data_IF_010671564198
#
_entry.id   IF_010671564198
#
_cell.length_a   1.000
_cell.length_b   1.000
_cell.length_c   1.000
_cell.angle_alpha   90.00
_cell.angle_beta   90.00
_cell.angle_gamma   90.00
#
_symmetry.space_group_name_H-M   'P 1'
#
loop_
_entity.id
_entity.type
_entity.pdbx_description
1 polymer ?
#
# COMPACT_ATOMS: atom_id res chain seq x y z
N UNK A 1 10.22 13.16 -3.03
CA UNK A 1 9.88 11.71 -3.53
C UNK A 1 8.80 11.78 -4.92
N UNK A 2 8.64 10.68 -5.37
CA UNK A 2 7.57 10.59 -6.42
C UNK A 2 6.26 11.73 -6.47
N UNK A 3 5.88 11.14 -5.31
CA UNK A 3 4.66 11.51 -5.05
C UNK A 3 4.59 13.72 -5.13
N UNK A 4 6.18 13.72 -4.70
CA UNK A 4 6.00 15.55 -5.07
C UNK A 4 6.30 16.02 -6.13
N UNK A 5 6.82 14.74 -6.87
CA UNK A 5 7.03 15.07 -8.46
C UNK A 5 5.40 15.34 -9.53
N UNK A 6 4.64 14.12 -9.14
CA UNK A 6 3.76 13.97 -9.54
C UNK A 6 2.51 15.08 -9.07
N UNK A 7 2.60 15.56 -7.98
CA UNK A 7 1.73 16.87 -7.75
C UNK A 7 2.19 17.58 -8.70
N UNK A 8 3.62 17.95 -8.67
CA UNK A 8 3.85 19.27 -8.88
C UNK A 8 3.73 19.23 -10.60
N UNK A 9 3.85 17.83 -11.45
CA UNK A 9 3.55 17.95 -12.73
C UNK A 9 2.03 18.15 -13.06
N UNK A 10 1.22 18.31 -11.62
CA UNK A 10 -0.10 18.30 -11.83
C UNK A 10 -1.60 17.87 -12.51
N UNK A 11 -0.74 16.19 -11.39
CA UNK A 11 -1.92 15.09 -11.33
C UNK A 11 -2.78 15.82 -10.09
N UNK A 12 -3.86 14.96 -10.65
CA UNK A 12 -4.90 15.53 -9.28
C UNK A 12 -5.15 14.38 -8.66
N UNK A 13 -4.77 13.01 -8.90
CA UNK A 13 -4.51 11.98 -7.94
C UNK A 13 -3.20 11.35 -8.79
N UNK A 14 -2.79 10.65 -7.35
CA UNK A 14 -1.23 10.01 -7.45
C UNK A 14 -1.77 8.21 -6.80
N UNK A 15 -1.05 7.66 -7.90
CA UNK A 15 -1.47 5.98 -7.45
C UNK A 15 0.08 5.82 -7.24
N UNK A 16 0.63 4.89 -6.37
CA UNK A 16 1.26 4.27 -5.96
C UNK A 16 1.46 2.84 -6.62
N UNK A 17 2.43 2.04 -7.39
CA UNK A 17 2.71 0.97 -7.45
C UNK A 17 3.69 0.44 -6.96
N UNK A 18 4.13 -0.56 -6.50
CA UNK A 18 5.61 -1.43 -6.44
C UNK A 18 5.81 -1.96 -7.81
N UNK A 19 7.42 -1.95 -8.20
CA UNK A 19 8.26 -2.27 -9.25
C UNK A 19 7.52 -3.81 -9.88
N UNK A 20 7.19 -4.64 -8.55
CA UNK A 20 7.15 -6.11 -9.15
C UNK A 20 5.15 -5.86 -9.22
N UNK A 21 4.60 -5.08 -9.36
CA UNK A 21 3.18 -4.84 -9.11
C UNK A 21 2.54 -4.28 -10.44
N UNK A 22 1.80 -5.81 -10.91
CA UNK A 22 0.98 -4.80 -12.40
C UNK A 22 -0.23 -4.72 -12.32
N UNK A 23 -0.90 -3.59 -12.69
CA UNK A 23 -2.17 -2.86 -12.28
C UNK A 23 -2.99 -3.67 -12.87
N UNK A 24 -4.54 -4.43 -12.20
CA UNK A 24 -5.24 -4.85 -12.71
C UNK A 24 -6.04 -3.77 -13.89
N UNK A 25 -6.83 -4.63 -14.74
CA UNK A 25 -7.52 -4.03 -15.79
C UNK A 25 -8.38 -2.39 -15.04
N UNK A 26 -9.10 -2.68 -13.73
CA UNK A 26 -9.83 -1.26 -13.43
C UNK A 26 -8.92 -1.02 -12.20
N UNK A 27 -7.88 -0.83 -11.90
CA UNK A 27 -7.28 -0.79 -10.71
C UNK A 27 -7.49 0.94 -10.88
N UNK A 28 -6.66 1.72 -12.21
CA UNK A 28 -6.76 3.19 -12.20
C UNK A 28 -8.82 3.72 -12.04
N UNK A 29 -9.21 3.08 -12.75
CA UNK A 29 -10.95 3.09 -12.84
C UNK A 29 -11.29 3.78 -11.26
N UNK A 30 -10.97 2.28 -10.60
CA UNK A 30 -11.79 2.34 -8.94
C UNK A 30 -11.09 2.97 -8.25
N UNK A 31 -9.52 3.61 -8.14
CA UNK A 31 -9.13 4.61 -7.54
C UNK A 31 -9.14 5.81 -7.58
N UNK A 32 -9.87 5.88 -9.07
CA UNK A 32 -10.00 7.50 -9.66
C UNK A 32 -11.40 7.99 -9.09
N UNK A 33 -12.65 6.94 -8.90
CA UNK A 33 -14.19 6.63 -8.68
C UNK A 33 -13.63 7.00 -7.24
N UNK A 34 -12.92 6.28 -6.20
CA UNK A 34 -12.96 6.14 -4.89
C UNK A 34 -12.73 7.75 -4.75
N UNK A 35 -11.57 8.28 -4.73
CA UNK A 35 -11.08 9.71 -4.39
C UNK A 35 -11.76 10.46 -5.57
N UNK A 36 -12.86 10.32 -6.15
CA UNK A 36 -13.63 11.67 -6.83
C UNK A 36 -14.89 11.67 -5.56
N UNK A 37 -15.12 10.32 -4.99
CA UNK A 37 -16.13 10.45 -3.70
C UNK A 37 -15.70 11.02 -2.54
N UNK A 38 -14.57 10.43 -2.20
CA UNK A 38 -13.88 10.72 -0.59
C UNK A 38 -12.45 11.05 -1.09
N UNK A 39 -12.31 12.43 -1.82
CA UNK A 39 -10.63 13.11 -1.72
C UNK A 39 -10.16 13.07 -0.84
N UNK A 40 -10.95 13.28 0.81
CA UNK A 40 -9.85 13.15 1.53
C UNK A 40 -9.27 11.88 2.28
N UNK A 41 -9.06 10.50 1.30
CA UNK A 41 -8.75 9.71 2.19
C UNK A 41 -7.62 9.10 1.31
N UNK A 42 -6.88 7.97 2.11
CA UNK A 42 -6.28 7.09 1.18
C UNK A 42 -6.85 5.91 0.60
N UNK A 43 -7.26 5.57 -0.31
CA UNK A 43 -7.34 4.40 -1.36
C UNK A 43 -6.58 3.37 -1.57
N UNK A 44 -6.90 2.20 -0.71
CA UNK A 44 -6.26 0.94 -0.88
C UNK A 44 -6.68 -0.57 -1.56
N UNK A 45 -6.28 -1.01 -2.71
CA UNK A 45 -6.77 -2.03 -3.73
C UNK A 45 -5.80 -3.17 -2.89
N UNK A 46 -7.30 -4.63 -3.18
CA UNK A 46 -6.58 -5.81 -3.29
C UNK A 46 -4.90 -5.92 -3.73
N UNK A 47 -4.65 -6.78 -2.91
CA UNK A 47 -3.25 -7.30 -3.76
C UNK A 47 -3.30 -8.67 -4.06
N UNK A 48 -2.91 -9.69 -5.42
CA UNK A 48 -3.06 -10.62 -5.36
C UNK A 48 -1.45 -10.90 -5.14
N UNK A 49 -1.03 -12.03 -4.51
CA UNK A 49 0.22 -12.55 -4.85
C UNK A 49 0.33 -14.30 -5.78
N UNK A 50 0.79 -13.75 -7.01
CA UNK A 50 1.01 -14.40 -8.12
C UNK A 50 2.33 -15.34 -7.52
N UNK A 51 1.62 -16.80 -8.21
CA UNK A 51 2.57 -18.20 -7.92
C UNK A 51 3.60 -18.14 -8.80
N UNK A 52 4.98 -18.93 -8.55
CA UNK A 52 6.19 -19.14 -9.43
C UNK A 52 5.49 -19.47 -10.21
N UNK A 53 4.58 -20.42 -10.45
CA UNK A 53 4.08 -21.08 -12.24
C UNK A 53 3.15 -19.97 -12.56
N UNK A 54 3.13 -18.94 -12.17
CA UNK A 54 2.09 -18.14 -12.79
C UNK A 54 2.93 -16.99 -13.43
N UNK A 55 4.34 -17.34 -14.49
CA UNK A 55 4.76 -16.11 -15.22
C UNK A 55 4.23 -15.15 -16.02
N UNK A 56 4.46 -14.05 -15.48
CA UNK A 56 3.51 -12.84 -16.42
C UNK A 56 4.69 -12.37 -17.15
N UNK A 57 4.04 -12.61 -18.67
CA UNK A 57 4.47 -12.56 -20.05
C UNK A 57 3.53 -10.75 -20.41
N UNK A 58 3.74 -10.12 -21.30
CA UNK A 58 2.34 -9.23 -22.32
C UNK A 58 1.66 -9.74 -22.97
N UNK A 59 1.94 -11.93 -23.41
CA UNK A 59 0.50 -12.36 -23.71
C UNK A 59 -0.60 -12.33 -22.59
N UNK A 60 0.21 -12.36 -21.24
CA UNK A 60 -0.27 -12.67 -19.95
C UNK A 60 -1.43 -12.12 -19.39
N UNK A 61 -1.12 -10.79 -19.56
CA UNK A 61 -1.79 -9.50 -18.92
C UNK A 61 -3.62 -9.70 -19.25
N UNK A 62 -3.78 -10.61 -20.01
CA UNK A 62 -5.17 -10.35 -19.95
C UNK A 62 -5.99 -11.53 -19.02
N UNK A 63 -4.93 -12.30 -18.97
CA UNK A 63 -5.11 -13.65 -17.97
C UNK A 63 -5.32 -12.46 -16.36
N UNK A 64 -4.65 -12.17 -16.34
CA UNK A 64 -4.71 -11.82 -14.80
C UNK A 64 -5.39 -11.54 -13.73
N UNK A 65 -6.62 -11.25 -14.43
CA UNK A 65 -8.04 -11.27 -13.69
C UNK A 65 -8.33 -12.94 -13.04
N UNK A 66 -8.44 -13.84 -14.13
CA UNK A 66 -8.34 -15.15 -13.51
C UNK A 66 -7.31 -15.67 -12.56
N UNK A 67 -6.20 -14.80 -12.21
CA UNK A 67 -5.12 -15.21 -11.30
C UNK A 67 -5.59 -14.47 -9.57
N UNK A 68 -6.70 -13.77 -9.83
CA UNK A 68 -7.38 -12.94 -8.49
C UNK A 68 -7.04 -14.27 -7.52
N UNK A 69 -6.16 -13.28 -6.51
CA UNK A 69 -6.18 -14.52 -5.14
C UNK A 69 -5.74 -13.20 -3.76
N UNK A 70 -6.19 -12.53 -3.60
CA UNK A 70 -6.08 -11.58 -2.55
C UNK A 70 -5.39 -12.01 -1.70
N UNK A 71 -4.28 -11.52 -0.89
CA UNK A 71 -3.80 -11.77 0.57
C UNK A 71 -4.97 -11.59 1.71
N UNK A 72 -4.83 -12.62 2.52
CA UNK A 72 -6.25 -12.90 3.52
C UNK A 72 -5.93 -12.43 4.44
N UNK A 73 -4.93 -11.84 4.73
CA UNK A 73 -4.91 -10.81 5.91
C UNK A 73 -5.19 -9.62 6.23
N UNK A 74 -5.84 -9.03 4.45
CA UNK A 74 -6.13 -7.80 4.38
C UNK A 74 -8.02 -7.74 3.45
N UNK A 75 -8.52 -6.90 4.03
CA UNK A 75 -9.92 -6.78 3.25
C UNK A 75 -9.92 -7.04 1.82
N UNK A 76 -10.94 -7.70 1.07
CA UNK A 76 -10.73 -7.51 0.02
C UNK A 76 -12.19 -7.07 -0.54
N UNK A 77 -12.52 -5.88 -0.71
CA UNK A 77 -13.97 -5.89 -1.22
C UNK A 77 -14.92 -5.96 -1.86
N UNK A 78 -15.85 -6.72 -3.02
CA UNK A 78 -16.24 -6.47 -3.85
C UNK A 78 -16.54 -5.79 -4.86
N UNK A 79 -16.01 -5.64 -5.83
CA UNK A 79 -15.92 -4.77 -6.82
C UNK A 79 -16.71 -3.41 -7.06
N UNK A 80 -16.31 -2.50 -6.92
CA UNK A 80 -17.05 -1.13 -7.05
C UNK A 80 -17.56 -1.31 -5.19
N UNK A 81 -17.47 -1.33 -4.51
CA UNK A 81 -17.58 -1.62 -2.54
C UNK A 81 -16.69 -0.74 -2.42
N UNK A 82 -16.35 0.74 -1.54
CA UNK A 82 -15.80 0.71 -0.50
C UNK A 82 -15.72 0.91 0.93
N UNK A 83 -14.90 -0.12 1.51
CA UNK A 83 -15.39 0.07 3.01
C UNK A 83 -13.58 0.70 3.90
N UNK A 84 -14.47 1.56 4.93
CA UNK A 84 -13.62 2.69 5.31
C UNK A 84 -12.70 1.15 6.35
N UNK A 85 -11.39 1.96 6.51
CA UNK A 85 -10.80 0.88 7.55
C UNK A 85 -10.73 0.72 9.24
N UNK A 86 -11.03 -0.39 9.37
CA UNK A 86 -11.46 0.00 11.75
C UNK A 86 -9.42 0.51 11.66
N UNK A 87 -9.97 0.87 12.93
CA UNK A 87 -8.54 1.56 13.36
C UNK A 87 -7.74 0.76 13.92
N UNK A 88 -7.71 -0.92 13.90
CA UNK A 88 -6.63 -1.85 13.69
C UNK A 88 -6.31 -2.19 12.23
N UNK A 89 -6.81 -1.63 11.30
CA UNK A 89 -6.64 -1.99 10.10
C UNK A 89 -5.46 -1.23 9.47
N UNK A 90 -5.61 -0.01 10.31
CA UNK A 90 -3.98 0.93 9.55
C UNK A 90 -2.68 0.22 9.61
N UNK A 91 -2.68 -0.28 10.08
CA UNK A 91 -1.33 -1.41 10.28
C UNK A 91 -1.59 -2.38 9.00
N UNK A 92 -2.53 -2.73 8.38
CA UNK A 92 -2.48 -3.30 7.14
C UNK A 92 -2.61 -2.36 5.91
N UNK A 93 -2.15 -1.14 6.29
CA UNK A 93 -1.65 -0.35 4.87
C UNK A 93 -0.33 -1.32 4.49
N UNK A 94 -0.07 -1.11 3.19
CA UNK A 94 1.29 -1.56 2.38
C UNK A 94 1.38 -1.00 1.18
N UNK A 95 2.73 -0.09 1.06
CA UNK A 95 2.75 0.86 -0.06
C UNK A 95 2.64 -0.36 -1.30
N UNK A 96 2.22 -1.37 -1.58
CA UNK A 96 2.18 -2.49 -2.69
C UNK A 96 1.33 -1.73 -3.82
N UNK A 97 0.53 -1.10 -3.25
CA UNK A 97 -0.81 -0.48 -4.09
C UNK A 97 -1.84 0.37 -3.52
N UNK A 98 -2.02 1.85 -3.68
CA UNK A 98 -2.36 2.68 -3.08
C UNK A 98 -2.80 4.18 -3.86
N UNK A 99 -3.58 4.41 -3.51
CA UNK A 99 -3.74 5.75 -4.54
C UNK A 99 -4.35 7.25 -3.18
N UNK A 100 -4.05 8.26 -3.50
CA UNK A 100 -4.46 9.59 -2.85
C UNK A 100 -5.10 10.45 -4.01
N UNK A 101 -5.59 11.51 -3.64
CA UNK A 101 -5.64 13.33 -4.69
C UNK A 101 -4.11 14.06 -3.79
N UNK A 102 -3.53 14.27 -5.06
CA UNK A 102 -2.41 15.19 -4.95
C UNK A 102 -2.37 16.14 -4.07
N UNK A 103 -3.50 16.59 -3.81
CA UNK A 103 -3.70 17.28 -2.42
C UNK A 103 -3.66 16.92 -0.88
N UNK A 104 -4.41 15.78 -1.02
CA UNK A 104 -3.83 15.09 0.28
C UNK A 104 -3.07 14.94 0.60
N UNK A 105 -2.16 13.84 -0.72
CA UNK A 105 -0.49 14.09 -0.56
C UNK A 105 0.05 15.14 -0.30
N UNK A 106 -0.11 16.25 -0.27
CA UNK A 106 0.36 17.73 0.33
C UNK A 106 0.29 17.56 1.76
N UNK A 107 -0.89 17.90 2.23
CA UNK A 107 -1.46 17.59 3.12
C UNK A 107 -0.60 16.89 4.20
N UNK A 108 -0.56 15.67 3.96
CA UNK A 108 0.41 14.72 4.62
C UNK A 108 2.08 15.35 4.74
N UNK A 109 2.54 15.07 3.51
CA UNK A 109 3.92 16.06 3.19
C UNK A 109 3.74 16.80 4.41
N UNK A 110 3.20 17.99 4.80
CA UNK A 110 3.13 19.25 5.45
C UNK A 110 3.17 18.35 7.38
N UNK A 111 2.01 17.53 7.38
CA UNK A 111 1.82 17.23 8.35
C UNK A 111 2.96 16.33 9.74
N UNK A 112 3.26 15.35 8.28
CA UNK A 112 4.19 14.30 8.91
C UNK A 112 5.40 13.96 7.72
N UNK A 113 5.24 14.46 7.33
CA UNK A 113 6.50 14.34 5.95
C UNK A 113 6.43 13.12 4.77
N UNK A 114 5.50 12.16 5.10
CA UNK A 114 4.89 11.27 4.22
C UNK A 114 5.63 9.67 4.79
N UNK A 115 6.00 9.19 4.28
CA UNK A 115 7.49 7.94 4.73
C UNK A 115 8.23 8.51 5.16
N UNK A 116 8.73 7.74 6.30
CA UNK A 116 9.77 8.21 7.26
C UNK A 116 11.17 7.80 6.54
N UNK A 117 12.13 8.55 6.53
CA UNK A 117 13.72 8.53 5.77
C UNK A 117 14.29 7.63 7.18
N UNK A 118 13.75 7.60 8.23
CA UNK A 118 14.59 6.89 9.31
C UNK A 118 14.33 5.47 9.34
N UNK A 119 13.80 5.16 8.81
CA UNK A 119 13.35 3.68 8.72
C UNK A 119 14.29 3.25 7.19
N UNK A 120 15.27 2.59 7.58
CA UNK A 120 16.41 1.68 6.48
C UNK A 120 15.92 0.27 6.15
N UNK A 121 16.47 -0.19 4.94
CA UNK A 121 16.45 -1.09 4.31
C UNK A 121 14.91 -2.03 4.09
N UNK A 122 14.00 -2.90 5.36
CA UNK A 122 13.18 -3.15 5.14
C UNK A 122 12.80 -3.57 6.24
N UNK A 123 11.39 -3.45 5.86
CA UNK A 123 10.32 -3.22 6.79
C UNK A 123 9.93 -2.06 7.99
N UNK A 124 8.75 -1.69 8.27
CA UNK A 124 7.90 -1.09 9.55
C UNK A 124 7.68 0.18 8.69
N UNK A 125 8.11 0.43 7.75
CA UNK A 125 7.69 2.26 7.25
C UNK A 125 6.16 2.07 6.43
N UNK A 126 5.81 1.10 5.98
CA UNK A 126 4.38 0.65 5.83
C UNK A 126 3.64 0.96 6.85
N UNK A 127 3.75 0.67 7.60
CA UNK A 127 3.42 0.18 9.07
C UNK A 127 3.19 1.38 9.69
N UNK A 128 4.20 2.47 9.91
CA UNK A 128 4.60 3.95 10.48
C UNK A 128 3.58 4.55 9.80
N UNK A 129 3.25 4.60 8.24
CA UNK A 129 2.76 5.71 7.13
C UNK A 129 1.19 5.01 7.58
N UNK A 130 0.48 4.05 7.61
CA UNK A 130 -0.52 3.62 8.07
C UNK A 130 -0.91 4.14 9.30
N UNK A 131 0.00 3.83 10.89
CA UNK A 131 -0.55 4.95 11.67
C UNK A 131 -0.08 6.37 12.08
N UNK A 132 0.47 6.85 10.91
CA UNK A 132 0.51 8.41 10.88
C UNK A 132 -0.94 9.04 10.37
N UNK A 133 -1.41 8.23 9.54
CA UNK A 133 -2.82 8.71 8.98
C UNK A 133 -3.64 8.28 9.77
N UNK A 134 -3.96 6.96 10.74
CA UNK A 134 -4.45 7.53 11.65
C UNK A 134 -4.66 8.50 13.10
N UNK A 135 -3.38 8.96 13.28
CA UNK A 135 -3.08 9.68 14.18
C UNK A 135 -3.15 11.02 13.99
N UNK A 136 -3.43 10.94 12.66
CA UNK A 136 -3.98 12.61 11.84
C UNK A 136 -5.02 12.92 11.33
N UNK A 137 -5.82 11.52 11.69
CA UNK A 137 -7.61 10.88 10.93
C UNK A 137 -7.66 11.08 9.80
N UNK A 138 -6.76 10.71 8.80
CA UNK A 138 -6.98 10.77 7.58
C UNK A 138 -7.52 9.47 7.44
N UNK A 139 -8.52 9.49 7.02
CA UNK A 139 -9.18 8.50 6.52
C UNK A 139 -8.12 7.25 5.52
N UNK A 140 -8.52 6.22 5.68
CA UNK A 140 -8.27 5.10 4.91
C UNK A 140 -9.41 3.92 4.52
N UNK A 141 -9.53 4.10 3.37
CA UNK A 141 -10.75 2.92 2.51
C UNK A 141 -10.14 1.84 1.69
N UNK A 142 -10.73 0.35 1.90
CA UNK A 142 -10.33 -0.51 1.12
C UNK A 142 -11.38 -0.43 -0.19
N UNK A 143 -10.32 -0.50 -1.42
CA UNK A 143 -11.33 0.06 -2.62
C UNK A 143 -11.74 -1.33 -3.31
N UNK A 144 -12.53 -2.27 -3.35
CA UNK A 144 -12.81 -3.08 -3.97
C UNK A 144 -12.53 -3.06 -5.44
N UNK A 145 -11.49 -4.14 -6.35
CA UNK A 145 -11.75 -4.28 -7.69
C UNK A 145 -10.76 -3.06 -8.14
N UNK A 146 -10.01 -2.73 -7.26
CA UNK A 146 -8.20 -1.92 -7.45
C UNK A 146 -7.42 -3.16 -7.34
N UNK A 147 -7.63 -3.76 -8.18
CA UNK A 147 -6.34 -5.23 -7.92
C UNK A 147 -5.43 -4.75 -8.36
N UNK A 148 -4.26 -5.42 -7.72
CA UNK A 148 -2.96 -4.99 -8.04
C UNK A 148 -2.41 -6.34 -7.43
N UNK A 149 -1.08 -7.10 -9.40
CA UNK A 149 -0.88 -8.63 -9.09
C UNK A 149 0.50 -8.55 -8.88
N UNK A 150 0.82 -8.68 -7.63
CA UNK A 150 2.57 -9.23 -6.82
C UNK A 150 3.06 -10.14 -7.49
N UNK A 151 3.81 -9.84 -8.84
CA UNK A 151 4.90 -10.89 -9.35
C UNK A 151 5.44 -11.83 -8.04
N UNK A 152 5.59 -13.27 -8.41
CA UNK A 152 6.12 -14.13 -7.93
C UNK A 152 7.59 -13.53 -7.40
N UNK A 153 8.08 -13.63 -6.62
CA UNK A 153 9.67 -13.61 -5.82
C UNK A 153 9.78 -14.42 -4.41
N UNK A 154 11.22 -14.69 -3.89
CA UNK A 154 10.95 -15.18 -2.87
C UNK A 154 11.08 -14.04 -1.58
N UNK A 155 10.09 -13.92 -0.32
CA UNK A 155 9.93 -13.29 0.47
C UNK A 155 11.11 -12.03 0.83
N UNK A 156 11.02 -10.90 0.50
CA UNK A 156 12.30 -10.08 1.14
C UNK A 156 12.32 -10.16 2.63
N UNK A 157 11.77 -10.34 3.96
CA UNK A 157 12.51 -10.43 5.03
C UNK A 157 12.72 -11.62 5.29
N UNK A 158 12.77 -12.79 4.62
CA UNK A 158 13.44 -13.99 4.71
C UNK A 158 15.18 -13.61 3.87
N UNK A 159 15.19 -12.32 3.19
CA UNK A 159 16.51 -12.28 2.84
C UNK A 159 17.40 -11.93 3.84
N UNK A 160 18.77 -12.92 4.21
CA UNK A 160 19.51 -12.74 4.83
C UNK A 160 19.93 -11.56 5.24
N UNK A 161 19.90 -10.47 4.24
CA UNK A 161 20.80 -9.09 4.46
C UNK A 161 19.31 -8.19 5.66
N UNK A 162 18.17 -8.38 5.59
CA UNK A 162 17.02 -7.74 6.05
C UNK A 162 16.77 -8.22 7.13
N UNK A 163 16.88 -9.21 8.20
CA UNK A 163 17.35 -9.36 9.52
C UNK A 163 17.44 -8.21 10.45
N UNK A 164 18.52 -7.40 10.34
CA UNK A 164 19.38 -6.53 10.94
C UNK A 164 18.51 -5.17 10.95
N UNK A 165 17.94 -4.37 9.53
CA UNK A 165 16.89 -3.77 9.40
C UNK A 165 15.52 -3.59 10.36
N UNK A 166 15.20 -4.86 9.89
CA UNK A 166 13.63 -5.54 10.48
C UNK A 166 13.63 -5.54 12.17
N UNK A 167 14.43 -5.63 12.87
CA UNK A 167 15.33 -5.40 14.11
C UNK A 167 15.00 -4.30 14.50
N UNK A 168 16.23 -3.44 14.08
CA UNK A 168 16.45 -1.57 14.09
C UNK A 168 14.90 -1.44 14.20
N UNK A 169 14.26 -1.22 12.53
CA UNK A 169 12.99 -0.37 12.04
C UNK A 169 11.77 -1.23 13.48
N UNK A 170 11.64 -2.40 13.82
CA UNK A 170 10.90 -2.70 14.72
C UNK A 170 10.95 -1.96 16.02
N UNK A 171 12.50 -2.10 16.41
CA UNK A 171 12.51 -0.88 17.75
C UNK A 171 12.51 0.64 17.78
N UNK A 172 12.83 1.06 16.60
CA UNK A 172 12.13 2.76 15.95
C UNK A 172 10.55 2.89 16.68
N UNK A 173 10.04 1.36 15.38
CA UNK A 173 8.38 2.14 15.37
C UNK A 173 7.76 1.34 16.84
N UNK A 174 8.36 0.85 17.47
CA UNK A 174 8.37 0.39 18.80
C UNK A 174 8.16 1.79 19.81
N UNK A 175 8.88 2.34 19.89
CA UNK A 175 9.74 3.53 20.42
C UNK A 175 8.01 4.54 20.02
N UNK A 176 7.96 4.87 19.11
CA UNK A 176 7.18 6.01 18.16
C UNK A 176 5.58 5.26 18.72
N UNK A 177 5.13 4.31 18.76
CA UNK A 177 3.59 3.67 18.83
C UNK A 177 3.32 2.51 20.25
N UNK A 178 4.61 2.27 20.80
CA UNK A 178 4.28 1.67 21.80
C UNK A 178 3.80 0.62 21.98
N UNK A 179 4.06 -0.51 20.59
CA UNK A 179 3.75 -1.90 20.40
C UNK A 179 4.58 -2.45 19.29
N UNK A 180 5.05 -3.47 19.19
CA UNK A 180 6.03 -4.10 18.16
C UNK A 180 4.81 -3.95 16.78
N UNK A 181 5.42 -3.83 15.45
CA UNK A 181 5.08 -4.23 13.79
C UNK A 181 5.35 -5.68 13.76
N UNK A 182 4.39 -5.82 12.71
CA UNK A 182 4.86 -7.38 11.69
C UNK A 182 5.93 -8.29 13.03
N UNK A 183 4.66 -8.41 13.51
CA UNK A 183 5.03 -9.50 14.65
C UNK A 183 5.47 -10.82 14.41
N UNK A 184 4.62 -11.44 13.11
CA UNK A 184 5.41 -12.89 12.61
C UNK A 184 6.64 -13.12 11.51
N UNK A 185 7.30 -12.03 11.97
CA UNK A 185 8.69 -11.61 11.11
C UNK A 185 10.05 -11.41 12.40
N UNK A 186 9.24 -10.95 14.09
CA UNK A 186 9.94 -10.95 14.72
C UNK A 186 11.03 -11.70 15.78
#
# INVERSE_FOLDING_TARGET
MAGDYAADAGAEVIVFLDADCLPGPRLIDRYTAALAERPDAVACGPVTYLREDQPVTAETLDALTGYRNPHPGRPAPADGVMQAAAEDEYQLFWSLSFALTARLWRDCREAFGGFSEDYRGYGGEDTDFGMQLRAHRIPMLWTGGADAFHQWHPPSHAAAGNREAIRANAALFHSRWGYWPMQDWL
#
